data_IF_488188704026
#
_entry.id   IF_488188704026
#
_cell.length_a   1.000
_cell.length_b   1.000
_cell.length_c   1.000
_cell.angle_alpha   90.00
_cell.angle_beta   90.00
_cell.angle_gamma   90.00
#
_symmetry.space_group_name_H-M   'P 1'
#
loop_
_entity.id
_entity.type
_entity.pdbx_description
1 polymer ?
#
# COMPACT_ATOMS: atom_id res chain seq x y z
N UNK A 1 24.04 -25.70 26.90
CA UNK A 1 24.31 -25.03 25.90
C UNK A 1 23.31 -24.89 25.02
N UNK A 2 22.32 -23.76 24.98
CA UNK A 2 21.17 -23.85 24.83
C UNK A 2 21.09 -23.23 23.28
N UNK A 3 21.22 -24.09 22.03
CA UNK A 3 21.00 -23.24 20.37
C UNK A 3 19.32 -22.91 20.60
N UNK A 4 19.79 -21.45 20.93
CA UNK A 4 18.83 -20.82 20.12
C UNK A 4 19.08 -20.81 18.53
N UNK A 5 17.75 -21.23 17.76
CA UNK A 5 17.82 -21.87 16.69
C UNK A 5 16.93 -20.41 16.15
N UNK A 6 17.84 -19.40 15.58
CA UNK A 6 17.34 -17.88 14.61
C UNK A 6 15.67 -19.09 14.19
N UNK A 7 14.72 -18.42 14.52
CA UNK A 7 13.37 -18.49 13.39
C UNK A 7 13.67 -17.75 12.50
N UNK A 8 14.68 -18.19 11.45
CA UNK A 8 14.37 -16.82 10.85
C UNK A 8 12.50 -16.95 10.07
N UNK A 9 12.54 -15.70 10.36
CA UNK A 9 10.87 -15.52 10.01
C UNK A 9 10.98 -15.19 8.18
N UNK A 10 10.42 -16.27 7.77
CA UNK A 10 10.01 -16.50 6.08
C UNK A 10 8.92 -15.61 5.85
N UNK A 11 8.87 -14.70 4.91
CA UNK A 11 7.37 -13.82 4.88
C UNK A 11 6.80 -14.85 3.68
N UNK A 12 6.49 -16.11 3.78
CA UNK A 12 6.56 -17.01 2.72
C UNK A 12 4.82 -16.43 2.48
N UNK A 13 3.76 -16.63 3.40
CA UNK A 13 2.61 -16.19 2.98
C UNK A 13 2.49 -14.74 2.40
N UNK A 14 3.14 -13.71 2.85
CA UNK A 14 3.06 -12.20 1.99
C UNK A 14 3.36 -12.47 0.58
N UNK A 15 4.74 -12.94 0.56
CA UNK A 15 4.99 -13.79 -0.66
C UNK A 15 4.29 -14.03 -1.47
N UNK A 16 3.53 -15.08 -1.23
CA UNK A 16 2.26 -16.28 -1.96
C UNK A 16 1.27 -14.98 -1.96
N UNK A 17 0.74 -14.15 -0.96
CA UNK A 17 -0.40 -13.51 -1.56
C UNK A 17 -0.25 -12.48 -3.07
N UNK A 18 0.75 -12.02 -2.83
CA UNK A 18 1.30 -10.67 -3.34
C UNK A 18 1.67 -11.43 -4.78
N UNK A 19 2.35 -12.70 -5.01
CA UNK A 19 2.68 -13.36 -6.38
C UNK A 19 1.41 -13.63 -7.16
N UNK A 20 0.44 -14.47 -6.16
CA UNK A 20 -1.24 -14.90 -6.76
C UNK A 20 -1.57 -13.55 -7.30
N UNK A 21 -1.48 -12.47 -6.51
CA UNK A 21 -2.54 -11.57 -7.35
C UNK A 21 -2.16 -10.59 -8.45
N UNK A 22 -0.31 -10.55 -8.23
CA UNK A 22 -0.13 -9.81 -9.48
C UNK A 22 0.49 -11.01 -10.45
N UNK A 23 -0.12 -12.14 -10.65
CA UNK A 23 0.28 -12.84 -11.70
C UNK A 23 0.16 -12.10 -13.10
N UNK A 24 0.69 -12.16 -14.06
CA UNK A 24 0.67 -11.64 -15.46
C UNK A 24 -0.48 -12.01 -16.14
N UNK A 25 -1.52 -11.44 -15.71
CA UNK A 25 -2.70 -11.12 -16.04
C UNK A 25 -3.84 -10.12 -16.56
N UNK A 26 -4.35 -10.10 -17.25
CA UNK A 26 -5.23 -9.19 -17.42
C UNK A 26 -6.43 -8.91 -16.58
N UNK A 27 -6.43 -6.95 -16.24
CA UNK A 27 -7.35 -6.80 -15.27
C UNK A 27 -8.27 -6.76 -15.17
N UNK A 28 -9.31 -7.24 -16.29
CA UNK A 28 -10.44 -7.96 -16.49
C UNK A 28 -11.00 -8.90 -15.65
N UNK A 29 -9.80 -10.29 -15.63
CA UNK A 29 -9.89 -11.01 -14.66
C UNK A 29 -10.22 -11.25 -13.23
N UNK A 30 -9.79 -9.73 -12.42
CA UNK A 30 -9.75 -9.43 -11.18
C UNK A 30 -11.60 -9.52 -10.98
N UNK A 31 -11.91 -10.60 -10.56
CA UNK A 31 -13.02 -10.37 -9.74
C UNK A 31 -13.12 -9.72 -8.36
N UNK A 32 -14.29 -9.42 -7.72
CA UNK A 32 -14.59 -8.53 -6.37
C UNK A 32 -14.37 -9.84 -5.57
N UNK A 33 -15.23 -10.97 -5.81
CA UNK A 33 -14.51 -12.05 -4.53
C UNK A 33 -13.13 -12.17 -4.41
N UNK A 34 -12.50 -12.46 -5.61
CA UNK A 34 -10.74 -12.81 -5.39
C UNK A 34 -10.50 -11.31 -4.32
N UNK A 35 -10.83 -10.25 -4.86
CA UNK A 35 -10.41 -8.85 -4.19
C UNK A 35 -10.70 -9.15 -2.11
N UNK A 36 -11.93 -9.51 -1.66
CA UNK A 36 -12.52 -9.46 -0.94
C UNK A 36 -11.70 -10.44 -0.10
N UNK A 37 -11.42 -11.81 -0.93
CA UNK A 37 -10.88 -12.98 -0.26
C UNK A 37 -9.59 -12.27 0.40
N UNK A 38 -8.60 -11.96 -0.74
CA UNK A 38 -6.97 -11.52 -0.22
C UNK A 38 -7.17 -10.23 0.69
N UNK A 39 -7.86 -9.31 0.85
CA UNK A 39 -7.91 -8.08 1.19
C UNK A 39 -8.05 -9.10 3.03
N UNK A 40 -9.40 -9.56 2.91
CA UNK A 40 -9.32 -10.86 4.35
C UNK A 40 -8.08 -11.62 4.78
N UNK A 41 -7.38 -11.84 3.84
CA UNK A 41 -5.85 -12.53 4.21
C UNK A 41 -4.78 -11.86 4.58
N UNK A 42 -4.95 -10.67 3.94
CA UNK A 42 -3.82 -9.18 4.11
C UNK A 42 -4.19 -8.84 5.76
N UNK A 43 -5.43 -8.73 6.15
CA UNK A 43 -5.73 -8.73 7.75
C UNK A 43 -5.03 -9.23 8.35
N UNK A 44 -4.59 -10.48 7.87
CA UNK A 44 -4.18 -11.51 9.27
C UNK A 44 -2.47 -11.93 8.86
N UNK A 45 -1.90 -10.62 8.32
CA UNK A 45 -0.75 -10.98 7.75
C UNK A 45 0.00 -9.70 7.85
N UNK A 46 1.53 -9.64 7.98
CA UNK A 46 2.62 -8.44 8.20
C UNK A 46 2.55 -7.52 6.76
N UNK A 47 1.38 -6.66 6.87
CA UNK A 47 0.94 -5.91 5.86
C UNK A 47 2.31 -4.63 5.15
N UNK A 48 3.39 -4.09 6.19
CA UNK A 48 4.41 -3.57 5.92
C UNK A 48 5.51 -4.28 4.76
N UNK A 49 5.02 -5.95 5.11
CA UNK A 49 5.80 -6.79 4.28
C UNK A 49 5.06 -7.18 3.21
N UNK A 50 3.99 -7.22 2.85
CA UNK A 50 3.01 -7.55 1.70
C UNK A 50 3.33 -6.08 1.21
N UNK A 51 3.24 -4.73 1.41
CA UNK A 51 3.70 -3.20 0.80
C UNK A 51 5.11 -3.65 0.23
N UNK A 52 5.89 -3.89 0.69
CA UNK A 52 7.47 -4.29 0.19
C UNK A 52 7.01 -4.56 -0.80
N UNK A 53 7.18 -6.14 -0.71
CA UNK A 53 6.61 -7.19 -2.16
C UNK A 53 5.92 -6.07 -3.04
N UNK A 54 4.95 -5.48 -2.86
CA UNK A 54 3.93 -4.87 -4.01
C UNK A 54 5.25 -3.74 -4.50
N UNK A 55 5.86 -2.80 -3.53
CA UNK A 55 6.72 -2.35 -4.36
C UNK A 55 7.89 -2.94 -5.40
N UNK A 56 8.28 -3.88 -4.74
CA UNK A 56 8.92 -5.28 -6.28
C UNK A 56 8.37 -4.90 -7.18
N UNK A 57 7.17 -5.78 -6.87
CA UNK A 57 6.69 -5.88 -8.24
C UNK A 57 5.96 -4.72 -9.16
N UNK A 58 5.94 -3.54 -8.59
CA UNK A 58 5.96 -2.37 -9.25
C UNK A 58 7.29 -1.65 -10.27
N UNK A 59 8.23 -2.70 -9.73
CA UNK A 59 9.74 -2.34 -10.46
C UNK A 59 10.01 -3.89 -11.68
N UNK A 60 9.03 -4.41 -12.26
CA UNK A 60 8.85 -5.54 -13.10
C UNK A 60 9.11 -5.04 -14.20
N UNK A 61 9.18 -5.61 -15.41
CA UNK A 61 9.24 -4.92 -16.39
C UNK A 61 7.78 -5.35 -17.45
N UNK A 62 6.95 -6.27 -16.89
CA UNK A 62 5.60 -6.40 -17.52
C UNK A 62 4.31 -5.81 -16.89
N UNK A 63 3.56 -4.99 -17.65
CA UNK A 63 2.71 -3.78 -17.25
C UNK A 63 1.52 -4.53 -16.65
N UNK A 64 0.94 -5.92 -16.89
CA UNK A 64 -0.14 -6.39 -16.31
C UNK A 64 0.46 -6.93 -14.51
N UNK A 65 1.60 -7.00 -14.42
CA UNK A 65 2.40 -7.33 -13.40
C UNK A 65 2.17 -5.90 -12.76
N UNK A 66 2.92 -5.00 -12.92
CA UNK A 66 3.06 -3.48 -12.37
C UNK A 66 1.47 -2.66 -12.25
N UNK A 67 0.45 -3.03 -13.14
CA UNK A 67 -0.68 -2.42 -12.82
C UNK A 67 -1.40 -3.34 -11.80
N UNK A 68 -1.13 -4.41 -12.04
CA UNK A 68 -1.85 -5.75 -10.64
C UNK A 68 -1.30 -4.96 -9.30
N UNK A 69 -0.18 -4.86 -9.40
CA UNK A 69 0.40 -4.01 -8.16
C UNK A 69 0.08 -3.01 -7.72
N UNK A 70 -0.54 -2.08 -8.53
CA UNK A 70 -0.74 -0.78 -8.17
C UNK A 70 -2.32 -0.40 -7.94
N UNK A 71 -3.03 -1.67 -8.42
CA UNK A 71 -4.58 -1.98 -8.04
C UNK A 71 -4.64 -2.92 -6.53
N UNK A 72 -3.57 -3.37 -6.51
CA UNK A 72 -3.95 -4.09 -5.04
C UNK A 72 -3.49 -2.87 -4.21
N UNK A 73 -2.66 -2.27 -4.14
CA UNK A 73 -2.61 -0.95 -3.00
C UNK A 73 -3.41 -0.16 -3.06
N UNK A 74 -3.66 -0.40 -4.13
CA UNK A 74 -5.24 0.58 -3.91
C UNK A 74 -6.53 0.26 -3.12
N UNK A 75 -6.90 -1.10 -3.33
CA UNK A 75 -7.31 -2.03 -2.74
C UNK A 75 -7.21 -2.17 -0.81
N UNK A 76 -5.99 -2.27 -0.60
CA UNK A 76 -5.72 -1.81 0.63
C UNK A 76 -6.07 -1.07 1.31
N UNK A 77 -5.71 0.38 0.50
CA UNK A 77 -5.98 1.76 0.85
C UNK A 77 -7.34 1.55 1.09
N UNK A 78 -8.47 1.32 0.74
CA UNK A 78 -10.19 1.09 0.55
C UNK A 78 -10.61 0.84 1.48
N UNK A 79 -9.73 -0.45 1.99
CA UNK A 79 -10.38 -1.15 3.24
C UNK A 79 -9.68 -0.89 4.11
N UNK A 80 -9.27 0.23 4.39
CA UNK A 80 -8.70 0.60 5.65
C UNK A 80 -7.52 -0.37 6.20
N UNK A 81 -7.24 -1.45 5.19
CA UNK A 81 -5.96 -2.83 6.12
C UNK A 81 -4.57 -1.92 6.25
N UNK A 82 -3.79 -0.96 5.44
CA UNK A 82 -2.58 -0.77 5.68
C UNK A 82 -3.14 0.78 6.52
N UNK A 83 -1.96 1.20 7.12
CA UNK A 83 -2.18 2.75 8.10
C UNK A 83 -1.31 3.88 7.01
N UNK A 84 -1.81 4.96 7.27
CA UNK A 84 -1.25 5.96 6.80
C UNK A 84 0.09 6.12 6.79
N UNK A 85 1.25 5.63 8.22
CA UNK A 85 2.17 5.65 8.42
C UNK A 85 2.94 5.04 7.43
N UNK A 86 2.45 3.40 6.84
CA UNK A 86 3.17 2.61 6.21
C UNK A 86 2.90 3.06 5.09
N UNK A 87 2.13 3.22 4.25
CA UNK A 87 1.81 4.22 3.43
C UNK A 87 2.59 5.24 2.74
N UNK A 88 3.04 6.24 3.83
CA UNK A 88 3.56 7.14 3.56
C UNK A 88 5.53 6.86 3.32
N UNK A 89 5.50 5.64 4.32
CA UNK A 89 7.22 5.06 4.24
C UNK A 89 7.41 4.62 3.17
N UNK A 90 6.50 3.49 2.97
CA UNK A 90 6.76 2.22 2.20
C UNK A 90 6.50 2.65 0.44
N UNK A 91 5.19 3.02 0.52
CA UNK A 91 4.82 2.99 -0.98
C UNK A 91 4.81 4.67 -1.49
N UNK A 92 4.40 5.21 -0.94
CA UNK A 92 4.97 6.79 -1.23
C UNK A 92 5.99 7.24 -2.41
N UNK A 93 6.76 7.04 -1.60
CA UNK A 93 8.43 7.15 -2.37
C UNK A 93 8.53 6.56 -3.70
N UNK A 94 8.96 4.95 -4.29
CA UNK A 94 8.64 4.42 -4.94
C UNK A 94 7.70 4.53 -5.99
N UNK A 95 6.28 4.63 -5.84
CA UNK A 95 4.96 5.18 -6.56
C UNK A 95 5.04 6.36 -7.17
N UNK A 96 5.50 7.65 -6.33
CA UNK A 96 5.77 8.95 -6.98
C UNK A 96 6.84 8.98 -7.65
N UNK A 97 8.41 7.97 -7.76
CA UNK A 97 9.04 8.34 -8.27
C UNK A 97 8.74 7.50 -9.87
N UNK A 98 7.84 6.64 -9.48
CA UNK A 98 7.39 5.62 -10.89
C UNK A 98 6.37 6.24 -11.41
N UNK A 99 5.76 7.40 -11.07
CA UNK A 99 5.03 8.71 -11.87
C UNK A 99 5.43 9.43 -12.67
N UNK A 100 6.93 9.70 -12.24
CA UNK A 100 7.50 11.01 -12.92
C UNK A 100 8.96 10.66 -13.59
N UNK A 101 9.04 9.20 -13.65
CA UNK A 101 9.98 8.70 -14.71
C UNK A 101 9.77 9.10 -16.43
N UNK A 102 10.67 9.23 -16.70
CA UNK A 102 10.58 10.26 -18.33
C UNK A 102 11.14 8.38 -19.08
N UNK A 103 11.25 7.19 -18.51
CA UNK A 103 11.52 6.34 -19.10
C UNK A 103 10.40 5.28 -20.02
N UNK A 104 10.62 4.13 -20.50
CA UNK A 104 9.81 3.74 -21.23
C UNK A 104 8.40 2.96 -20.59
N UNK A 105 8.38 3.24 -19.32
CA UNK A 105 7.22 3.32 -18.77
C UNK A 105 5.62 3.11 -19.17
N UNK A 106 4.82 2.32 -19.10
CA UNK A 106 3.56 2.15 -19.52
C UNK A 106 2.68 3.42 -19.53
N UNK A 107 2.06 4.24 -20.04
CA UNK A 107 1.51 5.20 -19.35
C UNK A 107 -0.12 4.83 -17.96
N UNK A 108 -0.17 3.60 -18.80
CA UNK A 108 -1.24 3.22 -17.88
C UNK A 108 -1.01 2.94 -16.26
N UNK A 109 0.40 2.38 -16.09
CA UNK A 109 1.03 2.64 -14.76
C UNK A 109 1.21 3.52 -14.42
N UNK A 110 1.87 4.77 -15.48
CA UNK A 110 2.39 6.15 -14.57
C UNK A 110 0.71 6.68 -14.32
N UNK A 111 -0.57 6.57 -14.92
CA UNK A 111 -1.41 7.43 -14.88
C UNK A 111 -1.85 6.56 -13.45
N UNK A 112 -1.95 4.81 -13.33
CA UNK A 112 -2.22 4.61 -11.70
C UNK A 112 -1.50 5.13 -10.69
N UNK A 113 -0.24 4.86 -11.15
CA UNK A 113 0.74 5.46 -10.03
C UNK A 113 0.55 6.90 -9.91
N UNK A 114 0.14 7.64 -10.08
CA UNK A 114 0.22 9.48 -9.84
C UNK A 114 -1.53 9.25 -9.14
N UNK A 115 -2.63 8.03 -9.04
CA UNK A 115 -3.44 8.36 -8.42
C UNK A 115 -3.29 8.03 -6.70
N UNK A 116 -2.62 7.11 -7.28
CA UNK A 116 -2.12 6.21 -5.69
C UNK A 116 -1.97 7.24 -4.73
N UNK A 117 -0.05 8.61 -5.71
CA UNK A 117 0.35 8.86 -5.13
C UNK A 117 -0.68 10.30 -4.39
N UNK A 118 -1.46 10.84 -5.42
CA UNK A 118 -2.68 11.98 -4.70
C UNK A 118 -3.83 11.11 -3.37
N UNK A 119 -4.10 10.25 -4.00
CA UNK A 119 -4.91 9.85 -2.37
C UNK A 119 -3.70 9.63 -1.07
N UNK A 120 -2.70 9.20 -1.74
CA UNK A 120 -2.03 9.36 -0.15
C UNK A 120 -1.61 10.61 -0.09
N UNK A 121 -1.21 11.46 -0.71
CA UNK A 121 -0.68 12.62 -0.15
C UNK A 121 -2.60 13.43 0.07
N UNK A 122 -3.33 13.70 0.07
CA UNK A 122 -4.55 13.81 0.24
C UNK A 122 -5.15 13.33 1.43
N UNK A 123 -5.01 12.11 2.04
CA UNK A 123 -5.08 11.44 2.93
C UNK A 123 -4.19 12.09 4.55
N UNK A 124 -3.12 12.31 3.91
CA UNK A 124 -2.19 13.15 4.89
C UNK A 124 -2.30 14.88 5.44
N UNK A 125 -2.53 15.10 4.23
CA UNK A 125 -3.37 16.83 4.39
C UNK A 125 -4.47 16.58 5.10
N UNK A 126 -5.39 15.82 4.76
CA UNK A 126 -6.71 15.50 5.73
C UNK A 126 -6.81 15.26 7.49
N UNK A 127 -5.50 14.38 7.61
CA UNK A 127 -5.14 13.74 9.10
C UNK A 127 -4.40 15.11 9.38
N UNK A 128 -3.61 15.73 9.36
CA UNK A 128 -3.08 16.92 9.39
C UNK A 128 -4.06 18.18 9.91
N UNK A 129 -4.84 18.34 9.04
CA UNK A 129 -6.03 19.50 9.31
C UNK A 129 -7.05 19.05 10.84
N UNK A 130 -6.99 18.20 10.58
CA UNK A 130 -8.05 16.98 11.64
C UNK A 130 -7.28 17.73 12.88
N UNK A 131 -6.10 17.27 13.16
CA UNK A 131 -4.66 16.95 14.26
C UNK A 131 -5.31 18.81 14.53
N UNK A 132 -4.95 19.97 13.92
CA UNK A 132 -4.51 21.11 14.30
C UNK A 132 -5.34 21.92 14.68
N UNK A 133 -7.09 21.25 14.30
CA UNK A 133 -8.00 21.82 14.68
C UNK A 133 -8.20 21.51 16.20
N UNK A 134 -7.83 20.79 16.42
CA UNK A 134 -8.20 19.63 18.02
C UNK A 134 -7.18 20.61 18.68
N UNK A 135 -6.21 20.73 18.73
CA UNK A 135 -5.43 21.40 19.89
C UNK A 135 -5.63 23.22 19.91
N UNK A 136 -7.08 23.75 19.21
CA UNK A 136 -7.36 25.15 19.52
C UNK A 136 -8.84 25.08 20.34
N UNK A 137 -9.08 24.27 20.95
CA UNK A 137 -10.33 24.01 21.62
C UNK A 137 -10.16 23.39 23.55
N UNK A 138 -10.19 24.03 24.23
CA UNK A 138 -10.64 24.06 25.37
C UNK A 138 -9.97 25.04 25.90
N UNK A 139 -11.05 26.11 26.21
CA UNK A 139 -10.52 27.11 27.45
C UNK A 139 -11.14 26.37 29.01
N UNK A 140 -10.36 25.89 29.30
CA UNK A 140 -10.90 25.45 31.18
C UNK A 140 -11.06 26.60 31.40
N UNK A 141 -12.68 27.66 31.20
CA UNK A 141 -12.45 28.61 32.52
C UNK A 141 -12.79 28.53 33.86
N UNK A 142 -11.99 27.89 34.67
CA UNK A 142 -12.33 28.04 36.29
C UNK A 142 -12.29 29.33 37.16
N UNK A 143 -13.74 29.92 37.17
CA UNK A 143 -13.92 31.15 37.99
C UNK A 143 -13.60 30.63 39.32
N UNK A 144 -12.99 31.00 40.10
CA UNK A 144 -12.90 31.32 41.47
C UNK A 144 -12.56 32.56 42.41
#
# INVERSE_FOLDING_TARGET
KIELKEVATDWVDEHKVVDEFTANEELSKLDNAAILSLCKRCSSLNCDKVLSFLVEKCSEKVENVQLRALVFVEYLLFHDIITLESLLRIILPPVKELSCREDDIPTAVKIKAKKITLIIENLNKTCQQRQSKQLVGTPISCNS
#
